data_IF_836039671794
#
_entry.id   IF_836039671794
#
_cell.length_a   1.000
_cell.length_b   1.000
_cell.length_c   1.000
_cell.angle_alpha   90.00
_cell.angle_beta   90.00
_cell.angle_gamma   90.00
#
_symmetry.space_group_name_H-M   'P 1'
#
loop_
_entity.id
_entity.type
_entity.pdbx_description
1 polymer ?
#
# COMPACT_ATOMS: atom_id res chain seq x y z
N UNK A 1 2.16 -22.50 3.05
CA UNK A 1 2.83 -21.69 4.20
C UNK A 1 3.38 -20.77 2.67
N UNK A 2 4.00 -20.88 1.65
CA UNK A 2 4.33 -20.07 0.89
C UNK A 2 3.41 -18.91 0.71
N UNK A 3 1.98 -18.79 0.50
CA UNK A 3 1.02 -18.04 -0.17
C UNK A 3 0.83 -17.09 1.22
N UNK A 4 0.33 -17.27 2.39
CA UNK A 4 0.28 -16.64 3.66
C UNK A 4 1.15 -15.23 3.81
N UNK A 5 2.92 -15.93 3.74
CA UNK A 5 4.08 -14.87 3.82
C UNK A 5 4.11 -13.82 2.30
N UNK A 6 3.64 -14.40 1.54
CA UNK A 6 3.35 -13.57 0.13
C UNK A 6 2.19 -12.14 0.48
N UNK A 7 1.21 -12.48 1.32
CA UNK A 7 0.46 -11.61 1.05
C UNK A 7 0.52 -10.74 2.65
N UNK A 8 1.08 -11.32 3.68
CA UNK A 8 1.54 -10.49 4.63
C UNK A 8 2.69 -9.52 4.38
N UNK A 9 3.77 -9.67 3.45
CA UNK A 9 4.55 -8.77 2.77
C UNK A 9 3.52 -7.61 2.16
N UNK A 10 2.45 -8.66 1.50
CA UNK A 10 2.00 -7.49 0.38
C UNK A 10 1.02 -6.27 1.28
N UNK A 11 0.86 -6.73 2.52
CA UNK A 11 -0.22 -5.86 3.15
C UNK A 11 1.25 -5.14 4.06
N UNK A 12 1.68 -5.06 4.53
CA UNK A 12 2.82 -4.53 4.83
C UNK A 12 3.58 -3.43 3.68
N UNK A 13 3.52 -4.02 2.75
CA UNK A 13 4.31 -3.24 1.63
C UNK A 13 3.33 -2.23 1.57
N UNK A 14 1.82 -2.09 1.31
CA UNK A 14 0.60 -1.38 1.01
C UNK A 14 0.71 -0.40 2.16
N UNK A 15 0.84 -0.86 3.39
CA UNK A 15 1.22 -0.21 4.91
C UNK A 15 2.01 1.08 4.01
N UNK A 16 2.95 0.82 3.82
CA UNK A 16 4.64 1.59 3.72
C UNK A 16 4.13 2.32 2.72
N UNK A 17 3.77 2.05 1.57
CA UNK A 17 3.23 2.97 0.71
C UNK A 17 1.95 4.21 0.95
N UNK A 18 1.27 3.69 1.43
CA UNK A 18 -0.25 4.43 2.06
C UNK A 18 0.10 5.40 2.58
N UNK A 19 1.56 5.48 3.67
CA UNK A 19 2.05 6.63 5.09
C UNK A 19 2.83 7.53 3.93
N UNK A 20 3.50 6.88 2.79
CA UNK A 20 4.49 6.88 2.05
C UNK A 20 3.71 8.42 1.45
N UNK A 21 2.80 7.96 0.60
CA UNK A 21 2.21 8.68 0.05
C UNK A 21 1.45 10.08 0.79
N UNK A 22 0.81 9.84 1.92
CA UNK A 22 0.79 10.56 2.90
C UNK A 22 1.50 11.52 3.17
N UNK A 23 2.57 10.78 4.07
CA UNK A 23 3.37 11.98 3.89
C UNK A 23 4.17 13.13 2.26
N UNK A 24 4.54 12.35 1.57
CA UNK A 24 4.88 13.12 0.26
C UNK A 24 3.45 14.36 0.13
N UNK A 25 2.39 14.40 0.75
CA UNK A 25 1.69 15.55 0.37
C UNK A 25 1.97 16.55 1.32
N UNK A 26 2.77 16.22 2.35
CA UNK A 26 4.25 17.47 2.59
C UNK A 26 5.25 18.02 2.12
N UNK A 27 5.29 17.51 1.15
CA UNK A 27 6.77 17.59 0.78
C UNK A 27 6.44 17.62 -0.72
N UNK A 28 6.81 19.27 -1.14
CA UNK A 28 7.08 19.21 -2.67
C UNK A 28 7.84 18.24 -3.28
N UNK A 29 8.07 16.92 -3.32
CA UNK A 29 9.32 16.04 -4.04
C UNK A 29 8.69 15.95 -5.14
N UNK A 30 7.36 15.70 -5.43
CA UNK A 30 6.63 14.88 -6.72
C UNK A 30 5.60 15.98 -7.16
N UNK A 31 4.93 15.88 -8.29
CA UNK A 31 3.75 16.38 -8.51
C UNK A 31 2.46 15.62 -8.20
N UNK A 32 1.63 16.48 -7.58
CA UNK A 32 0.44 16.21 -7.00
C UNK A 32 -0.29 14.90 -7.27
N UNK A 33 -0.56 14.59 -8.70
CA UNK A 33 -1.02 13.56 -8.95
C UNK A 33 -0.14 12.72 -8.60
N UNK A 34 1.31 12.18 -8.49
CA UNK A 34 1.80 11.38 -8.46
C UNK A 34 2.14 10.48 -7.06
N UNK A 35 1.73 11.61 -6.12
CA UNK A 35 1.52 11.69 -4.58
C UNK A 35 0.22 10.83 -3.94
N UNK A 36 -0.63 11.61 -5.02
CA UNK A 36 -1.70 10.64 -5.06
C UNK A 36 -2.02 9.19 -5.32
N UNK A 37 -1.57 8.84 -6.42
CA UNK A 37 -1.35 7.83 -6.92
C UNK A 37 -0.29 6.60 -5.38
N UNK A 38 0.83 7.30 -5.68
CA UNK A 38 1.20 6.46 -4.49
C UNK A 38 0.28 6.24 -3.41
N UNK A 39 -0.31 7.04 -2.71
CA UNK A 39 -1.04 7.25 -1.46
C UNK A 39 -2.55 5.86 -1.88
N UNK A 40 -2.65 5.78 -3.01
CA UNK A 40 -3.92 5.04 -3.33
C UNK A 40 -3.24 3.59 -3.62
N UNK A 41 -2.48 3.39 -4.42
CA UNK A 41 -2.07 2.18 -4.68
C UNK A 41 -1.39 1.34 -3.64
N UNK A 42 -0.95 2.26 -2.52
CA UNK A 42 -0.61 1.45 -1.20
C UNK A 42 -2.07 0.87 -0.73
N UNK A 43 -3.29 1.64 -0.22
CA UNK A 43 -4.48 1.27 0.09
C UNK A 43 -5.01 0.02 -0.35
N UNK A 44 -4.57 0.47 -2.31
CA UNK A 44 -5.13 -1.20 -2.93
C UNK A 44 -4.73 -1.88 -2.66
N UNK A 45 -3.17 -2.49 -2.36
CA UNK A 45 -2.36 -3.39 -1.58
C UNK A 45 -3.12 -3.64 -0.28
N UNK A 46 -3.40 -2.80 1.02
CA UNK A 46 -3.85 -3.17 1.94
C UNK A 46 -5.39 -4.31 1.73
N UNK A 47 -5.92 -3.35 0.86
CA UNK A 47 -7.29 -4.04 0.79
C UNK A 47 -7.49 -5.46 -0.34
N UNK A 48 -6.66 -5.72 -1.06
CA UNK A 48 -6.57 -6.84 -1.85
C UNK A 48 -5.79 -7.80 -1.11
N UNK A 49 -4.55 -7.69 -0.15
CA UNK A 49 -3.99 -8.55 0.65
C UNK A 49 -4.83 -9.23 1.48
N UNK A 50 -5.86 -8.40 2.67
CA UNK A 50 -6.39 -8.48 3.71
C UNK A 50 -7.52 -9.86 3.11
N UNK A 51 -8.34 -9.04 1.72
CA UNK A 51 -8.97 -10.00 0.98
C UNK A 51 -9.09 -11.24 0.88
N UNK A 52 -7.71 -11.68 0.53
CA UNK A 52 -6.85 -13.06 0.35
C UNK A 52 -6.82 -13.33 1.50
N UNK A 53 -6.32 -12.72 2.79
CA UNK A 53 -6.19 -13.71 3.54
C UNK A 53 -7.11 -13.86 4.49
N UNK A 54 -8.57 -13.42 4.21
CA UNK A 54 -9.71 -13.79 4.82
C UNK A 54 -10.53 -15.24 4.06
N UNK A 55 -9.94 -15.72 2.82
CA UNK A 55 -9.80 -16.24 1.83
C UNK A 55 -9.16 -17.88 1.76
N UNK A 56 -8.36 -17.36 2.92
CA UNK A 56 -7.36 -18.39 3.61
C UNK A 56 -7.36 -19.76 4.76
#
# INVERSE_FOLDING_TARGET
MKRKTIYDIQFYVGIILALTGAAMMFFELLPVPARITIGIVGLALIATSRRKMDLL
#
